data_IF_211273335818
#
_entry.id   IF_211273335818
#
_cell.length_a   1.000
_cell.length_b   1.000
_cell.length_c   1.000
_cell.angle_alpha   90.00
_cell.angle_beta   90.00
_cell.angle_gamma   90.00
#
_symmetry.space_group_name_H-M   'P 1'
#
loop_
_entity.id
_entity.type
_entity.pdbx_description
1 polymer ?
#
# COMPACT_ATOMS: atom_id res chain seq x y z
N UNK A 1 4.99 -32.06 19.05
CA UNK A 1 6.18 -30.96 18.64
C UNK A 1 7.06 -30.28 17.91
N UNK A 2 6.50 -30.37 16.64
CA UNK A 2 7.68 -29.62 15.45
C UNK A 2 7.68 -28.42 15.28
N UNK A 3 8.52 -27.51 15.64
CA UNK A 3 8.94 -25.86 15.86
C UNK A 3 9.02 -25.96 14.22
N UNK A 4 7.63 -25.35 13.43
CA UNK A 4 8.18 -24.66 12.14
C UNK A 4 9.17 -23.28 12.56
N UNK A 5 10.17 -23.59 12.18
CA UNK A 5 11.35 -22.75 12.06
C UNK A 5 10.96 -21.84 11.27
N UNK A 6 10.20 -20.00 11.53
CA UNK A 6 10.19 -19.11 10.77
C UNK A 6 11.63 -18.93 9.34
N UNK A 7 11.18 -19.52 8.87
CA UNK A 7 12.44 -18.93 7.30
C UNK A 7 12.44 -17.77 7.26
N UNK A 8 11.71 -16.82 7.35
CA UNK A 8 12.23 -15.45 7.06
C UNK A 8 13.18 -14.28 7.97
N UNK A 9 13.94 -14.72 8.29
CA UNK A 9 14.95 -14.04 9.49
C UNK A 9 15.70 -12.44 9.16
N UNK A 10 14.79 -11.94 7.81
CA UNK A 10 15.24 -10.75 7.19
C UNK A 10 14.74 -9.47 8.12
N UNK A 11 15.70 -8.75 8.51
CA UNK A 11 15.02 -7.20 8.84
C UNK A 11 13.77 -6.75 8.76
N UNK A 12 13.33 -6.15 9.98
CA UNK A 12 12.05 -5.41 9.22
C UNK A 12 12.05 -4.43 8.86
N UNK A 13 11.62 -4.09 7.59
CA UNK A 13 11.67 -2.65 6.46
C UNK A 13 10.21 -2.02 6.81
N UNK A 14 9.84 -2.65 7.76
CA UNK A 14 8.78 -1.38 8.15
C UNK A 14 8.41 -1.98 9.76
N UNK A 15 8.19 -0.89 10.65
CA UNK A 15 7.72 -0.92 11.98
C UNK A 15 7.35 0.19 12.40
N UNK A 16 5.81 -0.23 13.33
CA UNK A 16 4.82 0.30 13.54
C UNK A 16 4.78 -0.02 15.11
N UNK A 17 4.50 1.20 16.18
CA UNK A 17 4.51 0.43 17.11
C UNK A 17 3.37 1.75 17.84
N UNK A 18 2.17 1.28 18.43
CA UNK A 18 1.49 2.45 19.26
C UNK A 18 0.61 3.06 18.26
N UNK A 19 -0.15 3.07 17.53
CA UNK A 19 -0.05 4.02 16.89
C UNK A 19 -2.00 4.15 16.79
N UNK A 20 -1.66 5.57 16.98
CA UNK A 20 -3.22 6.18 17.34
C UNK A 20 -3.62 7.19 16.82
N UNK A 21 -5.35 7.30 16.11
CA UNK A 21 -5.61 8.35 15.05
C UNK A 21 -6.68 8.54 15.65
N UNK A 22 -7.07 9.61 15.68
CA UNK A 22 -8.74 10.08 15.83
C UNK A 22 -8.95 11.36 14.85
N UNK A 23 -10.20 11.25 14.77
CA UNK A 23 -10.76 12.34 13.71
C UNK A 23 -12.20 12.72 14.29
N UNK A 24 -12.14 14.30 14.59
CA UNK A 24 -12.72 14.69 15.97
C UNK A 24 -12.89 13.97 17.17
N UNK A 25 -13.82 13.52 17.53
CA UNK A 25 -14.36 12.70 18.75
C UNK A 25 -14.18 11.22 18.79
N UNK A 26 -14.35 10.95 17.83
CA UNK A 26 -14.41 9.42 16.96
C UNK A 26 -12.39 8.73 16.72
N UNK A 27 -11.82 8.10 17.61
CA UNK A 27 -10.87 6.90 17.98
C UNK A 27 -11.35 6.29 17.00
N UNK A 28 -9.91 5.98 16.00
CA UNK A 28 -10.23 5.36 14.88
C UNK A 28 -9.19 4.40 14.67
N UNK A 29 -7.97 4.87 15.52
CA UNK A 29 -6.65 3.76 15.54
C UNK A 29 -6.21 3.88 17.50
N UNK A 30 -6.09 2.54 17.73
CA UNK A 30 -6.27 2.52 18.98
C UNK A 30 -5.20 1.56 19.56
N UNK A 31 -3.95 1.91 19.21
CA UNK A 31 -2.77 1.65 19.99
C UNK A 31 -1.94 0.25 18.33
N UNK A 32 -2.13 0.49 17.34
CA UNK A 32 -1.61 -0.46 16.15
C UNK A 32 -0.19 -1.03 16.40
N UNK A 33 0.30 -1.95 16.63
CA UNK A 33 1.52 -2.76 16.51
C UNK A 33 1.65 -3.55 15.58
N UNK A 34 2.53 -3.72 14.44
CA UNK A 34 2.92 -4.49 13.65
C UNK A 34 4.80 -4.38 13.12
N UNK A 35 4.82 -5.56 12.34
CA UNK A 35 6.27 -5.25 11.28
C UNK A 35 5.84 -5.70 10.27
N UNK A 36 6.59 -5.37 9.11
CA UNK A 36 7.00 -6.07 7.48
C UNK A 36 8.21 -5.95 7.17
N UNK A 37 8.37 -7.47 7.09
CA UNK A 37 9.69 -7.77 6.68
C UNK A 37 10.15 -7.17 4.89
N UNK A 38 11.56 -6.87 4.61
CA UNK A 38 12.31 -6.75 3.52
C UNK A 38 11.40 -7.54 2.21
N UNK A 39 10.69 -7.39 1.02
CA UNK A 39 10.52 -8.34 0.01
C UNK A 39 9.29 -8.72 0.39
N UNK A 40 8.15 -8.72 1.50
CA UNK A 40 6.95 -9.11 1.86
C UNK A 40 5.92 -8.72 1.64
N UNK A 41 5.14 -8.99 1.45
CA UNK A 41 3.20 -7.57 0.84
C UNK A 41 2.41 -8.74 2.51
N UNK A 42 2.57 -7.51 2.90
CA UNK A 42 1.48 -7.53 3.88
C UNK A 42 0.24 -6.84 3.59
N UNK A 43 -0.83 -7.83 3.67
CA UNK A 43 -2.24 -7.46 3.42
C UNK A 43 -2.96 -7.22 4.81
N UNK A 44 -3.86 -5.48 4.94
CA UNK A 44 -4.74 -5.43 5.80
C UNK A 44 -6.37 -6.03 5.51
N UNK A 45 -7.13 -6.43 6.25
CA UNK A 45 -8.32 -7.38 5.82
C UNK A 45 -9.01 -6.19 7.25
N UNK A 46 -10.42 -6.62 7.16
CA UNK A 46 -11.17 -6.43 7.85
C UNK A 46 -12.34 -5.57 7.50
N UNK A 47 -13.87 -5.10 7.97
CA UNK A 47 -14.91 -4.27 7.57
C UNK A 47 -14.73 -3.15 6.83
N UNK A 48 -15.66 -2.07 6.47
CA UNK A 48 -15.63 -0.87 6.19
C UNK A 48 -15.65 0.49 7.51
N UNK A 49 -14.46 1.16 7.50
CA UNK A 49 -14.40 1.62 9.05
C UNK A 49 -13.55 1.27 9.78
N UNK A 50 -13.09 0.18 9.89
CA UNK A 50 -12.26 -0.50 11.04
C UNK A 50 -10.80 0.34 11.04
N UNK A 51 -10.54 1.23 9.91
CA UNK A 51 -9.00 1.49 10.05
C UNK A 51 -7.97 1.58 9.24
N UNK A 52 -7.94 0.38 8.13
CA UNK A 52 -7.24 -0.10 7.25
C UNK A 52 -6.49 1.38 6.31
N UNK A 53 -7.28 2.28 5.78
CA UNK A 53 -6.93 3.35 4.95
C UNK A 53 -6.44 3.94 5.71
N UNK A 54 -6.32 4.48 7.13
CA UNK A 54 -6.01 5.11 8.06
C UNK A 54 -4.91 4.71 8.41
N UNK A 55 -4.19 2.86 8.62
CA UNK A 55 -3.20 2.48 8.84
C UNK A 55 -2.30 3.10 7.72
N UNK A 56 -2.61 2.61 6.47
CA UNK A 56 -1.78 3.11 5.38
C UNK A 56 -1.23 4.23 5.13
N UNK A 57 -2.47 5.22 5.28
CA UNK A 57 -1.96 6.97 5.23
C UNK A 57 -1.38 7.29 6.40
N UNK A 58 -1.20 6.66 7.18
CA UNK A 58 0.26 6.81 8.51
C UNK A 58 1.03 6.22 7.80
N UNK A 59 1.69 5.35 7.46
CA UNK A 59 2.41 4.81 7.48
C UNK A 59 3.67 5.87 5.91
N UNK A 60 2.98 6.93 5.19
CA UNK A 60 3.40 7.43 4.34
C UNK A 60 3.10 9.48 4.71
N UNK A 61 2.63 9.80 6.25
CA UNK A 61 2.35 10.62 7.06
C UNK A 61 1.56 11.29 5.98
N UNK A 62 0.64 10.66 5.19
CA UNK A 62 -0.86 11.54 4.71
C UNK A 62 -1.90 11.54 6.12
N UNK A 63 -1.84 11.39 6.80
CA UNK A 63 -2.85 11.09 7.91
C UNK A 63 -1.70 11.15 9.20
N UNK A 64 -1.44 12.00 9.92
CA UNK A 64 -0.95 12.38 10.82
C UNK A 64 -1.67 11.88 12.18
N UNK A 65 -1.27 10.73 13.03
CA UNK A 65 -1.46 9.88 13.96
C UNK A 65 -1.14 11.37 15.44
N UNK A 66 -2.29 11.26 16.14
CA UNK A 66 -1.39 11.84 17.12
C UNK A 66 -0.52 10.91 18.25
N UNK A 67 -0.53 10.22 18.14
CA UNK A 67 0.46 8.90 18.72
C UNK A 67 1.09 7.55 17.60
N UNK A 68 2.51 7.01 19.07
CA UNK A 68 3.37 5.98 17.85
C UNK A 68 4.19 6.13 16.92
N UNK A 69 4.63 5.14 16.70
CA UNK A 69 6.21 5.30 15.87
C UNK A 69 5.89 4.59 14.52
N UNK A 70 6.34 5.59 13.30
CA UNK A 70 6.42 4.46 12.34
C UNK A 70 7.52 4.72 11.72
N UNK A 71 8.16 3.89 11.17
CA UNK A 71 9.67 3.48 10.69
C UNK A 71 9.92 2.63 9.76
N UNK A 72 10.38 3.28 8.65
CA UNK A 72 10.72 2.99 6.99
C UNK A 72 12.12 2.82 6.81
N UNK A 73 12.89 1.50 6.94
CA UNK A 73 14.53 1.02 7.18
C UNK A 73 15.21 2.10 7.95
N UNK A 74 15.49 2.81 7.63
CA UNK A 74 16.62 3.93 8.43
C UNK A 74 15.59 5.56 9.28
N UNK A 75 14.23 5.46 8.45
CA UNK A 75 13.86 7.04 9.05
C UNK A 75 12.61 6.47 9.82
N UNK A 76 12.47 7.20 10.64
CA UNK A 76 11.84 6.62 12.03
C UNK A 76 10.76 7.90 12.07
N UNK A 77 9.67 8.08 12.83
CA UNK A 77 8.59 9.06 13.23
C UNK A 77 8.14 8.79 14.52
N UNK A 78 8.54 9.19 15.37
CA UNK A 78 7.53 9.31 16.82
C UNK A 78 6.58 10.57 16.66
N UNK A 79 5.35 10.15 16.35
CA UNK A 79 4.29 11.24 16.03
C UNK A 79 4.27 12.03 17.47
N UNK A 80 4.11 11.76 18.66
CA UNK A 80 4.04 12.01 19.78
C UNK A 80 4.85 13.10 19.98
N UNK A 81 6.25 12.99 19.63
CA UNK A 81 7.10 14.55 19.43
C UNK A 81 7.22 15.26 18.41
N UNK A 82 6.76 14.65 17.18
CA UNK A 82 6.55 15.04 15.82
C UNK A 82 6.48 16.85 15.91
N UNK A 83 8.08 17.66 15.34
CA UNK A 83 8.29 19.07 15.72
C UNK A 83 6.70 19.82 15.06
N UNK A 84 6.52 21.09 15.76
CA UNK A 84 5.15 21.83 14.72
C UNK A 84 6.16 23.06 13.69
N UNK A 85 5.28 23.01 12.39
CA UNK A 85 6.03 24.03 11.45
C UNK A 85 6.76 23.01 10.95
N UNK A 86 8.03 23.98 9.99
CA UNK A 86 8.66 23.22 8.98
C UNK A 86 9.64 22.16 9.50
N UNK A 87 10.30 22.34 10.25
CA UNK A 87 11.08 21.35 11.65
C UNK A 87 9.81 19.67 11.12
N UNK A 88 9.06 19.70 11.54
CA UNK A 88 8.07 18.51 11.47
C UNK A 88 7.82 18.18 9.86
N UNK A 89 7.57 19.46 8.79
CA UNK A 89 7.23 18.87 7.83
C UNK A 89 8.57 18.46 6.91
N UNK A 90 9.27 18.66 7.37
CA UNK A 90 10.96 18.11 6.84
C UNK A 90 10.76 16.75 7.23
N UNK A 91 10.23 16.25 8.39
CA UNK A 91 10.42 15.16 9.12
C UNK A 91 9.09 14.14 8.13
N UNK A 92 8.36 14.34 8.31
CA UNK A 92 6.90 13.54 7.60
C UNK A 92 7.50 13.71 6.11
N UNK A 93 8.21 14.81 5.54
CA UNK A 93 8.81 14.27 3.86
C UNK A 93 9.34 13.46 3.60
N UNK A 94 10.54 13.29 4.51
CA UNK A 94 11.28 11.89 4.90
C UNK A 94 10.82 10.73 4.73
N UNK A 95 9.60 10.66 5.30
CA UNK A 95 9.08 8.91 5.75
C UNK A 95 8.10 9.41 4.41
N UNK A 96 7.61 10.16 4.07
CA UNK A 96 7.12 10.03 2.75
C UNK A 96 7.93 9.72 1.23
N UNK A 97 8.97 10.13 1.05
CA UNK A 97 10.11 9.79 0.38
C UNK A 97 10.32 8.27 0.44
N UNK A 98 9.81 7.57 1.46
CA UNK A 98 10.31 6.35 1.58
C UNK A 98 9.55 5.11 0.69
N UNK A 99 8.03 5.75 0.78
CA UNK A 99 7.33 5.18 -0.13
C UNK A 99 6.27 5.80 -1.13
N UNK A 100 6.00 4.65 -2.14
CA UNK A 100 5.24 4.88 -3.38
C UNK A 100 3.70 4.90 -2.73
N UNK A 101 2.91 5.56 -3.25
CA UNK A 101 1.18 5.34 -3.11
C UNK A 101 0.79 5.36 -4.03
N UNK A 102 -0.14 4.06 -4.09
CA UNK A 102 -1.22 3.83 -5.34
C UNK A 102 -2.87 3.92 -4.42
N UNK A 103 -3.27 4.93 -5.02
CA UNK A 103 -4.89 5.30 -4.58
C UNK A 103 -6.29 4.47 -5.09
N UNK A 104 -7.09 4.39 -4.21
CA UNK A 104 -8.61 4.02 -5.00
C UNK A 104 -8.86 4.93 -6.12
N UNK A 105 -8.80 6.21 -6.26
CA UNK A 105 -8.70 6.90 -7.21
C UNK A 105 -7.61 7.14 -8.04
N UNK A 106 -7.76 7.36 -9.34
CA UNK A 106 -6.21 6.81 -10.01
C UNK A 106 -5.11 8.09 -10.20
N UNK A 107 -5.76 9.09 -9.50
CA UNK A 107 -5.33 10.62 -9.23
C UNK A 107 -4.27 10.66 -10.19
N UNK A 108 -4.22 10.28 -11.64
CA UNK A 108 -3.52 11.11 -12.29
C UNK A 108 -3.54 12.64 -13.43
N UNK A 109 -2.85 13.28 -13.52
CA UNK A 109 -3.38 14.46 -14.09
C UNK A 109 -3.68 14.38 -15.66
N UNK A 110 -5.28 14.39 -15.43
CA UNK A 110 -5.73 14.58 -16.74
C UNK A 110 -5.15 15.60 -17.92
N UNK A 111 -4.55 16.11 -17.83
CA UNK A 111 -4.44 17.28 -18.90
C UNK A 111 -2.47 17.06 -19.45
N UNK A 112 -1.86 15.89 -18.74
CA UNK A 112 -0.47 15.21 -19.37
C UNK A 112 -0.50 13.79 -19.38
N UNK A 113 -0.02 13.52 -20.32
CA UNK A 113 0.25 12.64 -21.06
C UNK A 113 0.19 10.85 -20.10
N UNK A 114 0.42 10.07 -20.62
CA UNK A 114 0.73 8.98 -19.55
C UNK A 114 2.58 9.01 -18.77
N UNK A 115 3.42 8.51 -20.21
CA UNK A 115 4.48 9.00 -19.83
C UNK A 115 5.27 10.53 -18.92
N UNK A 116 4.65 11.76 -19.21
CA UNK A 116 4.55 12.76 -18.94
C UNK A 116 4.08 12.46 -17.00
N UNK A 117 2.91 12.34 -16.77
CA UNK A 117 2.36 11.57 -15.15
C UNK A 117 3.10 10.76 -14.75
N UNK A 118 4.23 9.28 -15.03
CA UNK A 118 4.74 9.13 -14.57
C UNK A 118 6.28 9.55 -14.34
N UNK A 119 7.04 10.05 -15.13
CA UNK A 119 8.15 11.13 -15.36
C UNK A 119 8.01 12.52 -14.16
N UNK A 120 6.73 12.62 -13.99
CA UNK A 120 6.82 14.23 -13.10
C UNK A 120 7.24 14.45 -11.56
N UNK A 121 6.89 13.13 -10.98
CA UNK A 121 7.42 12.76 -9.37
C UNK A 121 8.87 12.76 -9.92
N UNK A 122 9.47 11.96 -10.37
CA UNK A 122 11.28 11.52 -10.51
C UNK A 122 11.94 13.26 -10.81
N UNK A 123 11.21 13.77 -11.76
CA UNK A 123 12.23 15.03 -11.99
C UNK A 123 11.86 16.32 -11.33
N UNK A 124 10.07 16.81 -11.13
CA UNK A 124 9.86 17.88 -10.28
C UNK A 124 10.70 17.33 -8.64
N UNK A 125 10.32 16.21 -8.40
CA UNK A 125 10.45 16.22 -6.41
C UNK A 125 11.63 15.96 -6.43
N UNK A 126 12.31 14.51 -7.27
CA UNK A 126 13.50 13.99 -6.93
C UNK A 126 14.75 14.88 -7.55
N UNK A 127 14.78 15.83 -8.53
CA UNK A 127 15.25 16.47 -9.20
C UNK A 127 16.32 15.78 -10.26
N UNK A 128 15.67 14.23 -11.07
CA UNK A 128 16.39 13.06 -11.41
C UNK A 128 16.55 14.29 -13.23
N UNK A 129 17.74 13.61 -13.65
CA UNK A 129 17.13 13.82 -15.05
C UNK A 129 16.48 13.66 -15.91
N UNK A 130 15.52 14.37 -16.53
CA UNK A 130 14.69 13.69 -17.90
C UNK A 130 14.72 12.65 -18.30
N UNK A 131 15.70 12.72 -19.05
CA UNK A 131 16.19 11.70 -20.10
C UNK A 131 15.77 10.09 -19.40
N UNK A 132 17.04 9.98 -18.19
CA UNK A 132 17.03 8.89 -17.99
C UNK A 132 15.89 8.71 -17.20
N UNK A 133 15.32 9.37 -17.02
CA UNK A 133 13.75 9.13 -16.14
C UNK A 133 12.32 8.61 -17.16
N UNK A 134 13.27 9.26 -17.86
CA UNK A 134 11.80 8.84 -19.65
C UNK A 134 12.48 7.36 -19.70
N UNK A 135 13.63 6.70 -19.85
CA UNK A 135 13.90 5.58 -20.51
C UNK A 135 13.58 4.64 -19.48
N UNK A 136 13.47 4.97 -17.87
CA UNK A 136 13.02 3.69 -17.36
C UNK A 136 11.75 4.03 -16.88
N UNK A 137 10.86 5.54 -16.87
CA UNK A 137 9.33 5.30 -17.37
C UNK A 137 8.71 4.11 -18.72
N UNK A 138 9.35 4.05 -19.69
CA UNK A 138 9.25 3.26 -20.81
C UNK A 138 9.20 1.93 -20.30
N UNK A 139 10.13 1.68 -19.71
CA UNK A 139 10.49 0.31 -18.90
C UNK A 139 8.97 -0.09 -18.36
N UNK A 140 8.97 0.81 -17.00
CA UNK A 140 7.60 0.55 -16.19
C UNK A 140 6.34 0.36 -16.75
N UNK A 141 6.28 1.34 -18.45
CA UNK A 141 5.01 1.22 -18.75
C UNK A 141 5.20 -0.39 -19.39
N UNK A 142 6.10 -0.88 -20.10
CA UNK A 142 5.92 -2.23 -20.44
C UNK A 142 5.84 -3.20 -19.17
N UNK A 143 6.06 -3.18 -18.05
CA UNK A 143 6.30 -4.16 -17.03
C UNK A 143 4.51 -3.91 -16.73
N UNK A 144 3.91 -2.99 -16.71
CA UNK A 144 1.86 -2.82 -16.56
C UNK A 144 1.53 -3.03 -17.86
N UNK A 145 2.06 -3.83 -18.70
CA UNK A 145 1.17 -3.89 -20.08
C UNK A 145 0.60 -2.40 -20.80
N UNK A 146 1.74 -1.22 -20.77
CA UNK A 146 1.30 -0.09 -21.38
C UNK A 146 2.07 0.60 -21.94
N UNK A 147 3.34 0.04 -22.82
CA UNK A 147 4.60 0.14 -23.92
C UNK A 147 4.08 1.15 -24.68
N UNK A 148 2.56 1.16 -25.24
CA UNK A 148 2.04 1.58 -26.68
C UNK A 148 1.31 2.72 -26.12
N UNK A 149 0.91 2.80 -24.93
CA UNK A 149 0.08 3.92 -24.29
C UNK A 149 0.82 5.55 -24.09
N UNK A 150 2.09 5.29 -24.32
CA UNK A 150 3.16 6.33 -23.33
C UNK A 150 2.85 7.82 -23.89
N UNK A 151 2.13 7.95 -24.97
CA UNK A 151 1.78 9.09 -25.40
C UNK A 151 0.38 9.69 -25.46
N UNK A 152 -0.50 8.43 -25.14
CA UNK A 152 -2.02 8.50 -24.90
C UNK A 152 -2.25 9.70 -23.15
N UNK A 153 -3.54 10.17 -23.07
CA UNK A 153 -3.95 11.01 -22.20
C UNK A 153 -5.29 9.90 -21.80
N UNK A 154 -5.37 10.21 -20.08
CA UNK A 154 -5.89 9.90 -19.17
C UNK A 154 -7.46 9.32 -19.66
N UNK A 155 -7.79 10.47 -20.41
CA UNK A 155 -9.51 10.15 -21.31
C UNK A 155 -9.83 8.90 -22.47
N UNK A 156 -8.39 8.73 -22.63
CA UNK A 156 -8.44 7.64 -23.91
C UNK A 156 -7.50 6.49 -23.24
N UNK A 157 -7.87 6.12 -21.85
CA UNK A 157 -7.77 4.90 -20.98
C UNK A 157 -8.46 4.28 -20.44
N UNK A 158 -8.82 3.14 -20.23
CA UNK A 158 -9.82 2.77 -19.49
C UNK A 158 -9.88 2.81 -17.95
N UNK A 159 -10.42 2.80 -17.07
CA UNK A 159 -10.12 2.46 -15.79
C UNK A 159 -8.89 1.89 -14.94
N UNK A 160 -8.87 0.44 -15.38
CA UNK A 160 -8.31 -0.27 -15.11
C UNK A 160 -6.40 0.04 -15.92
N UNK A 161 -6.60 0.78 -17.19
CA UNK A 161 -5.15 0.93 -17.96
C UNK A 161 -4.93 2.55 -17.02
N UNK A 162 -6.06 3.19 -16.33
CA UNK A 162 -5.16 4.56 -15.53
C UNK A 162 -4.59 4.11 -14.25
N UNK A 163 -5.18 3.15 -13.96
CA UNK A 163 -4.79 2.47 -12.48
C UNK A 163 -3.13 1.90 -12.39
N UNK A 164 -3.21 1.52 -13.63
CA UNK A 164 -1.74 0.73 -14.26
C UNK A 164 -0.80 2.06 -14.29
N UNK A 165 -0.92 2.62 -14.82
CA UNK A 165 -0.48 4.36 -14.57
C UNK A 165 -0.05 4.55 -13.71
N UNK A 166 -0.94 4.45 -12.40
CA UNK A 166 -1.16 5.05 -11.35
C UNK A 166 -0.10 3.95 -10.37
N UNK A 167 0.02 2.67 -10.90
CA UNK A 167 1.30 2.03 -10.30
C UNK A 167 2.32 2.21 -10.82
N UNK A 168 2.58 2.62 -11.84
CA UNK A 168 3.82 2.76 -12.41
C UNK A 168 4.78 3.94 -12.00
N UNK A 169 3.42 5.10 -11.82
CA UNK A 169 3.89 6.20 -11.55
C UNK A 169 5.06 6.39 -9.78
N UNK A 170 4.07 5.63 -8.91
CA UNK A 170 4.26 5.29 -7.55
C UNK A 170 5.78 4.32 -7.40
N UNK A 171 6.04 3.18 -8.69
CA UNK A 171 7.18 2.56 -9.06
C UNK A 171 8.43 3.97 -9.15
N UNK A 172 8.09 4.31 -10.21
CA UNK A 172 8.86 5.60 -10.99
C UNK A 172 9.94 6.59 -9.72
N UNK A 173 9.49 6.72 -8.72
CA UNK A 173 9.98 7.34 -7.44
C UNK A 173 11.15 6.31 -6.49
N UNK A 174 11.19 5.06 -6.93
CA UNK A 174 12.14 4.27 -6.51
C UNK A 174 11.86 4.17 -5.20
N UNK A 175 10.70 3.60 -5.22
CA UNK A 175 10.46 3.86 -3.09
C UNK A 175 10.81 2.53 -2.30
N UNK A 176 10.82 2.99 -1.05
CA UNK A 176 11.33 1.44 -0.42
C UNK A 176 10.22 0.44 0.09
N UNK A 177 8.86 0.95 -0.31
CA UNK A 177 7.49 0.96 -0.03
C UNK A 177 6.61 0.87 -0.90
N UNK A 178 6.11 -0.05 -1.28
CA UNK A 178 4.91 0.30 -2.08
C UNK A 178 3.20 0.16 -1.37
N UNK A 179 2.64 1.40 -1.19
CA UNK A 179 0.81 1.14 -0.27
C UNK A 179 0.48 1.24 -1.69
N UNK A 180 -0.60 0.13 -0.97
CA UNK A 180 -1.51 -0.17 -2.11
C UNK A 180 -3.25 0.25 -1.52
N UNK A 181 -4.34 1.34 -1.42
CA UNK A 181 -5.42 1.92 -1.02
C UNK A 181 -6.63 1.27 -1.59
N UNK A 182 -7.37 0.07 -1.91
CA UNK A 182 -7.88 -0.37 -2.20
C UNK A 182 -7.95 -0.43 -3.89
N UNK A 183 -6.74 -0.95 -4.88
CA UNK A 183 -6.24 -0.33 -5.32
C UNK A 183 -7.52 -0.81 -7.06
N UNK A 184 -8.29 -1.41 -6.53
CA UNK A 184 -9.51 -2.22 -7.57
C UNK A 184 -10.98 -2.11 -7.19
N UNK A 185 -11.26 -1.02 -6.44
CA UNK A 185 -12.61 -0.86 -5.95
C UNK A 185 -13.40 0.74 -6.41
N UNK A 186 -12.41 0.94 -7.72
CA UNK A 186 -13.11 2.33 -8.11
C UNK A 186 -13.03 1.41 -9.36
N UNK A 187 -12.83 0.26 -9.95
CA UNK A 187 -12.66 -0.42 -11.27
C UNK A 187 -13.91 -1.23 -11.61
N UNK A 188 -14.62 -1.25 -13.11
CA UNK A 188 -15.44 -2.41 -13.11
C UNK A 188 -14.92 -3.62 -12.97
N UNK A 189 -15.75 -4.82 -12.67
CA UNK A 189 -15.46 -6.32 -12.42
C UNK A 189 -14.35 -7.05 -13.52
N UNK A 190 -14.80 -6.49 -14.58
CA UNK A 190 -13.73 -7.17 -15.95
C UNK A 190 -12.56 -6.61 -16.14
N UNK A 191 -12.20 -5.16 -14.87
CA UNK A 191 -11.09 -4.76 -15.32
C UNK A 191 -10.54 -5.27 -13.92
N UNK A 192 -10.83 -5.47 -12.73
CA UNK A 192 -10.46 -5.91 -11.73
C UNK A 192 -8.68 -6.87 -12.02
N UNK A 193 -9.27 -7.98 -12.84
CA UNK A 193 -7.94 -9.03 -13.01
C UNK A 193 -6.93 -8.36 -13.89
N UNK A 194 -6.79 -7.62 -14.09
CA UNK A 194 -5.49 -7.15 -15.03
C UNK A 194 -4.57 -6.01 -13.85
N UNK A 195 -5.32 -5.60 -12.91
CA UNK A 195 -4.31 -4.47 -12.05
C UNK A 195 -4.15 -5.75 -10.70
N UNK A 196 -5.03 -6.84 -10.50
CA UNK A 196 -4.17 -8.03 -9.72
C UNK A 196 -3.38 -8.09 -10.25
N UNK A 197 -3.21 -8.80 -11.23
CA UNK A 197 -1.86 -9.48 -12.41
C UNK A 197 -0.81 -8.31 -11.90
N UNK A 198 -0.78 -7.43 -12.46
CA UNK A 198 0.23 -6.36 -12.18
C UNK A 198 1.00 -6.26 -10.67
N UNK A 199 -0.08 -6.19 -9.84
CA UNK A 199 0.59 -6.25 -8.08
C UNK A 199 1.00 -7.82 -7.64
N UNK A 200 -0.03 -9.22 -8.43
CA UNK A 200 0.55 -10.08 -7.84
C UNK A 200 2.22 -10.20 -8.50
N UNK A 201 2.46 -9.53 -9.56
CA UNK A 201 3.75 -9.91 -10.35
C UNK A 201 4.85 -8.99 -9.89
N UNK A 202 4.70 -7.63 -9.09
CA UNK A 202 5.31 -6.89 -8.35
C UNK A 202 5.86 -7.83 -7.03
N UNK A 203 4.71 -9.08 -6.36
CA UNK A 203 5.01 -9.41 -5.15
C UNK A 203 6.14 -10.56 -5.41
N UNK A 204 5.79 -11.08 -6.54
CA UNK A 204 7.54 -12.14 -7.12
C UNK A 204 8.44 -11.05 -7.44
N UNK A 205 8.58 -9.35 -6.95
CA UNK A 205 9.81 -8.95 -7.61
C UNK A 205 10.63 -8.55 -6.57
N UNK A 206 10.21 -9.07 -5.21
CA UNK A 206 10.56 -8.80 -3.58
C UNK A 206 10.62 -7.14 -3.39
N UNK A 207 9.72 -6.98 -4.08
CA UNK A 207 8.81 -5.67 -3.60
C UNK A 207 8.51 -5.78 -2.00
N UNK A 208 8.52 -4.71 -1.26
CA UNK A 208 7.70 -4.70 -0.06
C UNK A 208 6.47 -3.63 -0.16
N UNK A 209 5.35 -4.10 0.02
CA UNK A 209 3.99 -3.67 -0.10
C UNK A 209 3.12 -3.82 1.09
N UNK A 210 2.13 -2.63 1.63
CA UNK A 210 1.27 -2.78 2.49
C UNK A 210 0.12 -2.18 1.45
N UNK A 211 -0.85 -3.07 1.72
CA UNK A 211 -1.99 -3.59 0.63
C UNK A 211 -3.11 -3.81 1.34
N UNK A 212 -3.95 -2.57 1.24
CA UNK A 212 -5.73 -2.71 1.98
C UNK A 212 -6.39 -3.13 0.54
N UNK A 213 -7.19 -4.19 0.75
CA UNK A 213 -7.87 -4.49 -0.72
C UNK A 213 -9.43 -5.29 0.04
N UNK A 214 -10.23 -5.97 -0.72
CA UNK A 214 -11.74 -6.18 -0.41
C UNK A 214 -11.42 -7.64 -1.03
N UNK A 215 -10.35 -7.85 -1.67
CA UNK A 215 -10.27 -9.20 -2.77
C UNK A 215 -9.58 -10.16 -2.00
N UNK A 216 -10.22 -10.93 -1.34
CA UNK A 216 -9.87 -11.92 -0.30
C UNK A 216 -9.11 -13.16 -1.00
N UNK A 217 -9.69 -13.48 -2.50
CA UNK A 217 -8.73 -14.54 -3.06
C UNK A 217 -7.63 -13.81 -3.38
N UNK A 218 -7.38 -12.57 -4.14
CA UNK A 218 -6.21 -12.49 -3.99
C UNK A 218 -5.09 -11.82 -3.32
N UNK A 219 -6.08 -11.47 -2.03
CA UNK A 219 -4.96 -11.18 -0.52
C UNK A 219 -4.35 -13.05 -0.14
N UNK A 220 -4.84 -14.22 -0.44
CA UNK A 220 -4.82 -15.55 0.15
C UNK A 220 -3.44 -16.09 -0.99
N UNK A 221 -3.29 -15.29 -2.21
CA UNK A 221 -2.06 -15.86 -3.10
C UNK A 221 -1.11 -14.56 -3.08
N UNK A 222 -0.96 -13.60 -2.34
CA UNK A 222 0.21 -12.62 -2.60
C UNK A 222 0.34 -12.20 -1.26
N UNK A 223 -0.14 -12.35 -0.09
CA UNK A 223 0.24 -11.63 1.12
C UNK A 223 1.24 -13.19 2.13
N UNK A 224 2.00 -12.64 2.19
CA UNK A 224 3.17 -13.43 3.20
C UNK A 224 2.20 -13.11 4.96
N UNK A 225 1.66 -12.13 5.40
CA UNK A 225 1.45 -11.63 6.42
C UNK A 225 0.05 -10.80 5.94
N UNK A 226 -1.34 -11.07 6.68
CA UNK A 226 -2.29 -10.97 6.68
C UNK A 226 -2.45 -10.35 8.26
N UNK A 227 -3.14 -8.75 8.26
CA UNK A 227 -3.80 -8.51 9.67
C UNK A 227 -4.55 -7.98 9.63
N UNK A 228 -5.78 -8.71 10.36
CA UNK A 228 -7.36 -8.52 9.94
C UNK A 228 -7.41 -7.45 11.39
N UNK A 229 -8.11 -5.91 10.44
CA UNK A 229 -8.69 -5.31 11.20
C UNK A 229 -9.67 -5.05 11.64
N UNK A 230 -10.15 -4.77 12.82
CA UNK A 230 -11.82 -4.61 13.49
C UNK A 230 -11.58 -3.39 14.18
N UNK A 231 -12.41 -2.96 14.55
CA UNK A 231 -12.43 -1.20 15.39
C UNK A 231 -11.68 -0.88 16.18
N UNK A 232 -10.30 -0.53 15.03
CA UNK A 232 -9.04 0.47 15.12
C UNK A 232 -8.19 -0.94 16.24
N UNK A 233 -8.09 -2.28 16.14
CA UNK A 233 -7.33 -2.50 16.69
C UNK A 233 -6.70 -3.85 15.45
N UNK A 234 -5.76 -4.74 16.02
CA UNK A 234 -5.19 -5.68 15.01
C UNK A 234 -5.95 -7.22 15.51
N UNK A 235 -6.96 -7.67 15.53
CA UNK A 235 -8.08 -8.29 15.90
C UNK A 235 -6.77 -9.64 15.83
N UNK A 236 -6.44 -10.24 14.49
CA UNK A 236 -5.63 -11.47 14.12
C UNK A 236 -4.56 -10.88 13.40
N UNK A 237 -3.37 -11.79 13.11
CA UNK A 237 -2.30 -11.51 12.43
C UNK A 237 -1.86 -12.91 12.21
N UNK A 238 -1.28 -13.27 10.90
CA UNK A 238 -0.97 -14.73 10.97
C UNK A 238 -0.37 -14.63 9.15
N UNK A 239 0.23 -15.55 8.90
CA UNK A 239 0.08 -15.94 7.28
C UNK A 239 -0.88 -16.22 6.16
N UNK A 240 -1.07 -15.94 5.15
CA UNK A 240 -2.34 -15.74 4.94
C UNK A 240 -3.08 -17.26 4.89
N UNK A 241 -2.66 -18.16 5.04
CA UNK A 241 -3.37 -19.59 4.70
C UNK A 241 -4.03 -19.73 6.50
N UNK A 242 -3.29 -19.03 6.97
CA UNK A 242 -3.89 -19.51 8.46
C UNK A 242 -4.92 -18.27 8.91
N UNK A 243 -4.69 -16.78 8.74
CA UNK A 243 -5.97 -16.03 8.78
C UNK A 243 -6.86 -16.04 8.16
N UNK A 244 -6.86 -16.44 6.25
CA UNK A 244 -7.67 -16.42 5.07
C UNK A 244 -8.19 -18.20 5.29
N UNK A 245 -7.62 -18.63 5.71
CA UNK A 245 -7.81 -20.33 5.58
C UNK A 245 -9.12 -21.10 6.66
N UNK A 246 -7.99 -20.66 8.23
CA UNK A 246 -8.08 -21.31 9.30
C UNK A 246 -8.01 -20.08 10.12
N UNK A 247 -9.27 -19.21 10.58
CA UNK A 247 -8.92 -17.91 11.51
C UNK A 247 -9.68 -18.81 12.70
N UNK A 248 -8.16 -18.35 13.91
CA UNK A 248 -8.67 -18.31 15.09
C UNK A 248 -9.62 -17.60 15.63
N UNK A 249 -9.53 -16.12 15.12
CA UNK A 249 -10.76 -15.21 16.08
C UNK A 249 -12.16 -15.29 15.52
N UNK A 250 -13.15 -15.11 16.31
CA UNK A 250 -14.71 -14.90 15.91
C UNK A 250 -15.26 -14.05 15.23
N UNK A 251 -14.39 -13.16 15.36
CA UNK A 251 -14.28 -11.69 14.53
C UNK A 251 -14.08 -11.74 12.74
N UNK A 252 -12.46 -12.75 12.67
CA UNK A 252 -12.24 -13.00 11.08
C UNK A 252 -13.04 -13.61 10.95
N UNK A 253 -13.71 -14.95 11.20
CA UNK A 253 -13.96 -15.82 10.72
C UNK A 253 -15.31 -15.55 10.44
N UNK A 254 -16.46 -14.81 11.40
CA UNK A 254 -17.56 -14.06 10.97
C UNK A 254 -17.22 -13.21 9.30
N UNK A 255 -16.36 -12.30 9.65
CA UNK A 255 -16.19 -11.24 8.36
C UNK A 255 -16.19 -11.81 7.34
N UNK A 256 -14.86 -12.98 7.14
CA UNK A 256 -14.49 -14.14 6.03
C UNK A 256 -15.79 -14.61 5.36
N UNK A 257 -16.59 -15.36 6.12
CA UNK A 257 -17.83 -15.99 5.90
C UNK A 257 -18.67 -15.61 5.55
N UNK A 258 -19.29 -13.97 5.54
CA UNK A 258 -19.72 -12.67 5.17
C UNK A 258 -19.18 -12.96 4.14
N UNK A 259 -18.17 -12.48 3.14
CA UNK A 259 -17.65 -12.15 1.94
C UNK A 259 -17.50 -13.09 1.28
N UNK A 260 -16.85 -14.54 1.45
CA UNK A 260 -16.85 -15.68 0.67
C UNK A 260 -18.15 -16.60 0.55
N UNK A 261 -19.09 -16.24 1.03
CA UNK A 261 -20.21 -17.05 1.14
C UNK A 261 -21.56 -16.35 1.05
N UNK A 262 -21.72 -14.92 0.03
CA UNK A 262 -22.79 -14.13 0.01
C UNK A 262 -24.23 -14.93 -0.28
N UNK A 263 -24.90 -15.28 1.10
CA UNK A 263 -26.37 -15.90 0.81
C UNK A 263 -26.89 -15.52 -0.40
#
# INVERSE_FOLDING_TARGET
MTDTADQNTGPARIRVHGLEKSFGDRQVLRGIDFESRRGTATVLLGPSGSGKTTVLRSLNALDIPERGVVGIDDVEIDFARLPRGRAGRRETNRLRAQSGMVFQSHNIFPHRTVLENIVEGPVVAQRRPREETVAEARTLLAQVGLADRADAYPFELSGGQQQRVGIARALALKPRVVLFDEPTSALDPELVGEVLAVIKELATQDWTMVIVTHEIRFARQVADQVLFLDEGVIVERGPADQVIGEPREERTRRFLHRVLEPG
#
